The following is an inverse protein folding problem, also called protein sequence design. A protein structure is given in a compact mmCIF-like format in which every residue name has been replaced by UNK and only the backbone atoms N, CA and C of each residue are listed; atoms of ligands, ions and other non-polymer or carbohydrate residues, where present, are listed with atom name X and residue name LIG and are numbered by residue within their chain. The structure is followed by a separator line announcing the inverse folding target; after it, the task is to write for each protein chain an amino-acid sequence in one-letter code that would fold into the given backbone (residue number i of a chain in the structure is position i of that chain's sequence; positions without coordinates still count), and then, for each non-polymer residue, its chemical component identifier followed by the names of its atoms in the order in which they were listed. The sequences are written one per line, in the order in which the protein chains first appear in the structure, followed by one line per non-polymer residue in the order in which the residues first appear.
data_IF_043362077144
#
_entry.id   IF_043362077144
#
_cell.length_a   1.000
_cell.length_b   1.000
_cell.length_c   1.000
_cell.angle_alpha   90.00
_cell.angle_beta   90.00
_cell.angle_gamma   90.00
#
_symmetry.space_group_name_H-M   'P 1'
#
loop_
_entity.id
_entity.type
_entity.pdbx_description
1 polymer ?
#
# COMPACT_ATOMS: atom_id res chain seq x y z
N UNK A 1 -19.10 -2.94 -33.03
CA UNK A 1 -17.93 -3.72 -31.59
C UNK A 1 -17.17 -2.44 -31.96
N UNK A 2 -17.05 -1.66 -30.52
CA UNK A 2 -16.53 -0.13 -30.38
C UNK A 2 -14.90 -0.60 -29.78
N UNK A 3 -13.62 -0.08 -30.33
CA UNK A 3 -12.34 -0.45 -29.86
C UNK A 3 -12.36 -0.54 -28.74
N UNK A 4 -12.84 -0.01 -27.82
CA UNK A 4 -12.94 -0.20 -26.32
C UNK A 4 -13.23 -1.29 -25.64
N UNK A 5 -14.01 -2.21 -25.99
CA UNK A 5 -14.71 -3.38 -25.79
C UNK A 5 -13.24 -4.02 -26.26
N UNK A 6 -12.64 -3.88 -26.83
CA UNK A 6 -11.75 -5.30 -27.15
C UNK A 6 -10.29 -4.87 -26.25
N UNK A 7 -10.33 -3.70 -26.15
CA UNK A 7 -8.98 -3.30 -25.34
C UNK A 7 -8.78 -3.38 -23.64
N UNK A 8 -10.36 -3.92 -23.66
CA UNK A 8 -10.50 -4.06 -21.85
C UNK A 8 -10.84 -2.29 -21.22
N UNK A 9 -11.49 -1.37 -22.19
CA UNK A 9 -11.21 -0.51 -21.97
C UNK A 9 -12.47 0.05 -21.18
N UNK A 10 -12.90 1.06 -20.08
CA UNK A 10 -14.69 1.28 -20.14
C UNK A 10 -15.02 1.85 -20.94
N UNK A 11 -16.12 1.89 -21.21
CA UNK A 11 -16.88 2.76 -22.24
C UNK A 11 -16.94 3.99 -21.95
N UNK A 12 -16.74 4.62 -23.08
CA UNK A 12 -16.63 6.16 -23.22
C UNK A 12 -15.30 6.91 -22.71
N UNK A 13 -14.53 5.99 -22.83
CA UNK A 13 -13.04 6.68 -22.25
C UNK A 13 -12.31 7.35 -23.28
N UNK A 14 -12.64 6.45 -24.54
CA UNK A 14 -12.19 7.21 -26.05
C UNK A 14 -13.23 7.79 -26.93
N UNK A 15 -14.47 7.30 -26.93
CA UNK A 15 -15.43 7.65 -27.95
C UNK A 15 -16.06 8.84 -27.56
N UNK A 16 -16.80 8.79 -26.11
CA UNK A 16 -17.77 9.86 -25.50
C UNK A 16 -17.26 9.80 -24.31
N UNK A 17 -16.20 11.01 -24.52
CA UNK A 17 -15.55 11.88 -23.04
C UNK A 17 -16.90 12.49 -22.52
N UNK A 18 -17.89 11.80 -21.52
CA UNK A 18 -18.29 12.88 -20.71
C UNK A 18 -17.58 13.67 -19.94
N UNK A 19 -17.26 14.59 -20.16
CA UNK A 19 -16.89 15.17 -18.85
C UNK A 19 -17.95 16.10 -18.15
N UNK A 20 -18.34 14.94 -17.20
CA UNK A 20 -19.56 15.10 -16.14
C UNK A 20 -18.79 15.19 -14.90
N UNK A 21 -18.64 16.06 -14.09
CA UNK A 21 -18.16 15.57 -12.74
C UNK A 21 -19.03 14.43 -12.02
N UNK A 22 -18.33 13.09 -12.29
CA UNK A 22 -19.04 12.17 -11.33
C UNK A 22 -18.53 12.33 -9.92
N UNK A 23 -19.49 11.57 -9.14
CA UNK A 23 -18.84 11.40 -8.01
C UNK A 23 -18.15 10.04 -7.76
N UNK A 24 -16.81 9.78 -7.18
CA UNK A 24 -16.03 8.95 -7.01
C UNK A 24 -16.72 7.34 -7.43
N UNK A 25 -17.50 6.80 -6.58
CA UNK A 25 -18.40 5.62 -6.49
C UNK A 25 -18.90 5.46 -7.93
N UNK A 26 -19.55 6.31 -8.78
CA UNK A 26 -20.14 6.34 -10.11
C UNK A 26 -19.07 5.87 -10.94
N UNK A 27 -17.75 6.69 -10.88
CA UNK A 27 -16.21 6.73 -11.61
C UNK A 27 -15.85 5.35 -11.30
N UNK A 28 -15.96 4.82 -10.24
CA UNK A 28 -15.53 3.71 -9.52
C UNK A 28 -16.44 2.40 -10.85
N UNK A 29 -17.57 2.60 -10.47
CA UNK A 29 -18.21 1.64 -11.38
C UNK A 29 -18.42 2.00 -12.70
N UNK A 30 -18.03 2.68 -13.48
CA UNK A 30 -18.22 3.27 -14.93
C UNK A 30 -16.14 2.33 -15.63
N UNK A 31 -15.50 2.44 -14.53
CA UNK A 31 -14.20 1.76 -14.84
C UNK A 31 -13.75 0.43 -14.28
N UNK A 32 -14.95 0.01 -13.34
CA UNK A 32 -14.83 -1.60 -13.59
C UNK A 32 -13.82 -2.07 -14.61
N UNK A 33 -14.27 -2.59 -15.61
CA UNK A 33 -13.43 -3.11 -16.56
C UNK A 33 -12.47 -2.35 -16.72
N UNK A 34 -12.23 -1.36 -16.93
CA UNK A 34 -10.42 -0.93 -16.83
C UNK A 34 -9.70 -1.01 -15.75
N UNK A 35 -10.27 -1.06 -15.04
CA UNK A 35 -9.65 -1.92 -13.63
C UNK A 35 -9.66 -3.34 -13.17
N UNK A 36 -10.10 -4.34 -13.78
CA UNK A 36 -10.43 -5.89 -13.79
C UNK A 36 -8.93 -5.83 -14.65
N UNK A 37 -8.61 -5.30 -15.83
CA UNK A 37 -7.97 -5.51 -17.00
C UNK A 37 -6.53 -5.30 -16.32
N UNK A 38 -6.45 -3.51 -15.18
CA UNK A 38 -5.68 -3.40 -15.04
C UNK A 38 -4.70 -4.27 -13.96
N UNK A 39 -5.62 -4.51 -13.14
CA UNK A 39 -5.64 -5.28 -11.91
C UNK A 39 -4.62 -7.11 -12.82
N UNK A 40 -5.50 -7.72 -13.67
CA UNK A 40 -4.83 -8.37 -14.16
C UNK A 40 -3.29 -8.59 -14.58
N UNK A 41 -3.13 -7.48 -15.47
CA UNK A 41 -1.90 -6.72 -15.78
C UNK A 41 -0.81 -7.21 -14.48
N UNK A 42 -1.00 -6.19 -13.65
CA UNK A 42 -0.26 -6.34 -12.71
C UNK A 42 -0.29 -7.04 -11.72
N UNK A 43 -0.83 -8.10 -11.93
CA UNK A 43 -0.30 -9.89 -11.15
C UNK A 43 0.02 -10.38 -12.49
N UNK A 44 0.12 -10.55 -13.91
CA UNK A 44 1.23 -11.15 -14.52
C UNK A 44 2.45 -10.46 -14.84
N UNK A 45 2.58 -8.86 -14.30
CA UNK A 45 3.70 -8.26 -13.89
C UNK A 45 4.35 -8.68 -13.27
N UNK A 46 3.78 -8.92 -11.81
CA UNK A 46 4.27 -9.32 -10.42
C UNK A 46 4.93 -10.68 -10.61
N UNK A 47 4.25 -11.33 -10.83
CA UNK A 47 4.93 -13.33 -11.60
C UNK A 47 5.92 -12.91 -12.51
N UNK A 48 6.12 -12.33 -13.67
CA UNK A 48 7.40 -12.23 -14.33
C UNK A 48 8.33 -11.86 -13.70
N UNK A 49 8.24 -10.69 -12.91
CA UNK A 49 9.16 -9.80 -11.56
C UNK A 49 9.59 -11.31 -11.00
N UNK A 50 8.97 -11.88 -10.17
CA UNK A 50 9.12 -13.03 -9.53
C UNK A 50 9.99 -14.23 -9.72
N UNK A 51 9.89 -14.30 -11.54
CA UNK A 51 10.39 -15.20 -12.22
C UNK A 51 11.95 -15.07 -12.78
N UNK A 52 11.85 -13.42 -12.64
CA UNK A 52 13.33 -12.62 -13.17
C UNK A 52 13.96 -13.04 -11.72
N UNK A 53 13.35 -12.91 -10.85
CA UNK A 53 14.16 -13.16 -9.14
C UNK A 53 14.84 -13.95 -9.04
N UNK A 54 14.05 -15.17 -9.17
CA UNK A 54 14.18 -16.44 -9.49
C UNK A 54 15.48 -16.89 -10.56
N UNK A 55 15.34 -16.87 -11.71
CA UNK A 55 16.09 -17.07 -12.75
C UNK A 55 17.37 -16.23 -11.87
N UNK A 56 17.82 -15.07 -11.31
CA UNK A 56 18.92 -14.56 -10.72
C UNK A 56 19.44 -15.01 -9.97
N UNK A 57 18.15 -15.65 -8.89
CA UNK A 57 18.70 -16.64 -7.90
C UNK A 57 19.91 -18.03 -8.35
N UNK A 58 18.94 -18.28 -9.47
CA UNK A 58 19.91 -19.74 -10.01
C UNK A 58 20.95 -19.21 -10.89
N UNK A 59 21.52 -18.01 -11.56
CA UNK A 59 21.86 -17.52 -12.09
C UNK A 59 23.21 -17.61 -10.75
N UNK A 60 22.72 -17.14 -9.86
CA UNK A 60 24.16 -16.84 -8.93
C UNK A 60 24.92 -17.81 -7.99
N UNK A 61 23.66 -19.01 -7.84
CA UNK A 61 23.88 -20.48 -7.20
C UNK A 61 24.49 -20.92 -8.53
N UNK A 62 24.66 -20.92 -9.59
CA UNK A 62 25.03 -22.07 -10.45
C UNK A 62 26.73 -21.21 -10.93
N UNK A 63 27.02 -19.97 -10.75
CA UNK A 63 28.37 -19.05 -10.69
C UNK A 63 29.37 -19.18 -9.45
N UNK A 64 28.50 -19.99 -7.86
CA UNK A 64 28.97 -19.94 -6.73
C UNK A 64 29.32 -18.22 -6.53
N UNK A 65 28.42 -17.29 -6.79
CA UNK A 65 28.70 -15.91 -6.49
C UNK A 65 28.34 -15.20 -4.56
N UNK A 66 27.10 -16.25 -4.49
CA UNK A 66 26.72 -16.23 -3.29
C UNK A 66 26.27 -17.89 -2.22
N UNK A 67 26.68 -17.37 -0.71
CA UNK A 67 26.19 -18.50 -0.52
C UNK A 67 24.28 -18.78 -0.70
N UNK A 68 23.38 -19.90 -0.98
CA UNK A 68 22.17 -20.29 -0.89
C UNK A 68 20.87 -19.76 -0.01
N UNK A 69 20.57 -18.02 -0.14
CA UNK A 69 20.37 -17.56 0.96
C UNK A 69 18.42 -17.18 0.46
N UNK A 70 17.27 -17.03 1.33
CA UNK A 70 15.81 -16.61 1.48
C UNK A 70 16.39 -14.93 0.74
N UNK A 71 15.42 -14.81 -0.84
CA UNK A 71 14.59 -13.44 -1.01
C UNK A 71 13.67 -13.29 -0.47
N UNK A 72 13.47 -12.03 0.06
CA UNK A 72 12.14 -11.53 -0.20
C UNK A 72 11.81 -10.86 -0.86
N UNK A 73 10.45 -10.61 -1.52
CA UNK A 73 10.35 -9.40 -2.42
C UNK A 73 9.04 -9.01 -2.22
N UNK A 74 8.95 -7.26 -1.97
CA UNK A 74 7.64 -6.88 -1.40
C UNK A 74 6.81 -5.89 -2.49
N UNK A 75 6.28 -5.96 -3.12
CA UNK A 75 5.00 -5.12 -4.28
C UNK A 75 4.17 -4.31 -3.51
N UNK A 76 4.19 -3.32 -3.74
CA UNK A 76 3.20 -2.05 -3.48
C UNK A 76 2.35 -1.59 -4.84
N UNK A 77 1.20 -2.49 -5.29
CA UNK A 77 0.50 -1.63 -6.64
C UNK A 77 -0.58 -0.48 -5.66
N UNK A 78 -0.13 0.66 -5.93
CA UNK A 78 -0.81 1.79 -5.14
C UNK A 78 -2.12 2.28 -7.10
N UNK A 79 -3.07 2.86 -6.03
CA UNK A 79 -4.09 3.09 -7.56
C UNK A 79 -4.58 4.22 -6.91
N UNK A 80 -3.40 5.51 -6.77
CA UNK A 80 -4.06 6.89 -6.76
C UNK A 80 -4.88 7.86 -6.98
N UNK A 81 -5.92 7.14 -7.69
CA UNK A 81 -6.93 7.82 -8.83
C UNK A 81 -7.95 7.31 -8.07
N UNK A 82 -8.19 6.52 -7.00
CA UNK A 82 -9.73 6.41 -6.68
C UNK A 82 -10.10 5.77 -5.14
N UNK A 83 -8.78 5.28 -4.51
CA UNK A 83 -8.81 5.41 -2.86
C UNK A 83 -8.30 7.08 -2.75
N UNK A 84 -9.14 7.34 -2.02
CA UNK A 84 -9.09 8.60 -1.17
C UNK A 84 -8.07 8.37 0.08
N UNK A 85 -6.74 8.56 -0.06
CA UNK A 85 -5.70 8.11 0.90
C UNK A 85 -6.31 8.99 2.16
N UNK A 86 -6.66 9.85 2.18
CA UNK A 86 -7.50 10.50 3.45
C UNK A 86 -8.31 9.52 4.18
N UNK A 87 -9.34 9.50 3.33
CA UNK A 87 -10.24 8.11 3.87
C UNK A 87 -10.08 6.70 4.21
N UNK A 88 -8.78 6.20 3.76
CA UNK A 88 -8.31 5.31 4.46
C UNK A 88 -7.36 5.88 5.53
N UNK A 89 -6.96 6.40 5.56
CA UNK A 89 -5.84 7.25 6.61
C UNK A 89 -7.49 7.54 7.65
N UNK A 90 -7.90 7.87 7.57
CA UNK A 90 -9.15 8.57 8.96
C UNK A 90 -9.61 6.83 9.43
N UNK A 91 -10.24 6.21 8.87
CA UNK A 91 -10.87 5.58 9.38
C UNK A 91 -9.92 4.53 9.64
N UNK A 92 -8.72 4.17 9.38
CA UNK A 92 -7.18 3.65 10.02
C UNK A 92 -7.04 4.33 11.59
N UNK A 93 -6.83 5.68 11.31
CA UNK A 93 -7.10 6.14 12.90
C UNK A 93 -8.36 6.39 13.75
N UNK A 94 -9.10 5.98 13.35
CA UNK A 94 -10.87 5.28 14.07
C UNK A 94 -10.27 3.84 14.48
N UNK A 95 -9.74 3.09 13.59
CA UNK A 95 -9.41 1.46 14.74
C UNK A 95 -7.99 1.64 15.49
N UNK A 96 -7.55 2.37 15.30
CA UNK A 96 -6.77 2.70 16.47
C UNK A 96 -6.79 3.59 17.48
N UNK A 97 -8.07 4.37 17.66
CA UNK A 97 -8.79 4.98 18.91
C UNK A 97 -9.53 4.09 19.14
N UNK A 98 -10.57 3.33 18.84
CA UNK A 98 -10.74 2.17 18.90
C UNK A 98 -10.38 1.08 19.72
N UNK A 99 -8.90 1.01 19.86
CA UNK A 99 -7.81 -0.16 20.13
C UNK A 99 -7.99 -1.26 19.34
N UNK A 100 -8.34 -1.29 18.27
CA UNK A 100 -8.79 -2.19 17.27
C UNK A 100 -7.52 -2.55 16.55
N UNK A 101 -6.49 -1.84 16.16
CA UNK A 101 -5.40 -1.68 15.26
C UNK A 101 -3.95 -0.82 16.39
N UNK A 102 -3.18 -1.78 16.51
CA UNK A 102 -1.82 -1.75 16.71
C UNK A 102 -1.13 -0.54 16.40
N UNK A 103 -0.88 0.28 17.37
CA UNK A 103 0.23 1.88 16.48
C UNK A 103 1.43 0.92 15.93
N UNK A 104 2.09 0.07 15.86
CA UNK A 104 3.41 -1.07 15.01
C UNK A 104 2.71 -0.85 13.95
N UNK A 105 1.75 -1.84 13.38
CA UNK A 105 0.66 -1.99 12.48
C UNK A 105 0.50 -0.62 11.46
N UNK A 106 0.07 0.18 12.15
CA UNK A 106 -0.18 1.51 11.48
C UNK A 106 0.89 1.98 11.05
N UNK A 107 1.89 2.35 11.76
CA UNK A 107 3.46 2.60 10.91
C UNK A 107 4.20 2.22 10.00
N UNK A 108 4.11 0.93 10.23
CA UNK A 108 4.63 -0.47 9.10
C UNK A 108 3.64 -0.14 8.00
N UNK A 109 2.45 0.30 8.08
CA UNK A 109 1.45 0.82 7.05
C UNK A 109 1.28 1.75 5.97
N UNK A 110 1.84 2.97 7.08
CA UNK A 110 2.50 4.48 6.65
C UNK A 110 3.44 4.76 6.12
N UNK A 111 4.56 3.74 6.90
CA UNK A 111 5.91 4.43 6.38
C UNK A 111 6.58 2.99 5.47
N UNK A 112 5.56 1.83 4.85
CA UNK A 112 6.25 0.59 4.36
C UNK A 112 7.26 0.13 4.71
N UNK A 113 7.62 0.50 6.10
CA UNK A 113 8.77 -0.29 7.15
C UNK A 113 8.94 -1.61 7.59
N UNK A 114 10.02 -1.88 7.59
CA UNK A 114 9.91 -3.48 8.71
C UNK A 114 9.43 -3.89 9.93
N UNK A 115 9.26 -4.82 10.16
CA UNK A 115 8.61 -4.54 12.03
C UNK A 115 9.35 -4.08 12.90
N UNK A 116 10.92 -4.30 12.41
CA UNK A 116 12.26 -4.11 13.26
C UNK A 116 12.01 -3.00 13.22
N UNK A 117 12.04 -2.02 12.65
CA UNK A 117 12.13 -0.25 11.98
C UNK A 117 10.88 0.34 12.74
N UNK A 118 9.42 -0.08 12.63
CA UNK A 118 8.43 0.32 12.81
C UNK A 118 8.20 0.21 15.01
N UNK A 119 9.26 -0.90 15.43
CA UNK A 119 9.41 -0.98 16.91
C UNK A 119 10.13 -0.04 16.94
N UNK A 120 11.02 0.57 16.66
CA UNK A 120 12.49 1.05 17.05
C UNK A 120 11.19 2.79 16.89
N UNK A 121 10.96 3.04 16.27
CA UNK A 121 10.05 4.28 16.17
C UNK A 121 9.07 3.97 16.84
N UNK A 122 8.33 3.09 17.48
CA UNK A 122 7.61 3.62 18.73
C UNK A 122 8.27 3.73 19.91
N UNK A 123 9.87 2.83 20.44
CA UNK A 123 10.48 3.08 21.33
C UNK A 123 11.04 4.49 21.21
N UNK A 124 11.29 5.06 20.25
CA UNK A 124 11.41 6.62 20.12
C UNK A 124 11.15 7.47 20.52
N UNK A 125 9.84 7.43 20.12
CA UNK A 125 8.15 8.07 20.30
C UNK A 125 8.27 8.12 21.88
N UNK A 126 7.90 6.82 22.34
CA UNK A 126 7.84 6.75 23.96
C UNK A 126 8.83 7.26 24.56
N UNK A 127 9.97 7.34 24.38
CA UNK A 127 10.86 7.86 24.81
C UNK A 127 11.17 9.50 24.72
N UNK A 128 10.20 9.85 23.67
CA UNK A 128 10.29 11.23 23.37
C UNK A 128 8.90 11.76 23.87
N UNK A 129 8.27 10.97 24.70
CA UNK A 129 7.00 11.24 25.51
C UNK A 129 7.85 10.97 27.05
N UNK A 130 8.22 12.35 27.45
CA UNK A 130 8.14 12.62 29.05
C UNK A 130 7.39 12.56 29.29
N UNK A 131 6.81 11.51 30.68
CA UNK A 131 5.27 11.51 31.12
C UNK A 131 5.63 12.65 31.60
N UNK A 132 4.12 12.94 31.86
CA UNK A 132 3.13 14.11 31.80
C UNK A 132 3.45 14.13 34.00
N UNK A 133 3.62 12.99 34.38
CA UNK A 133 3.92 12.97 35.67
C UNK A 133 5.14 13.98 36.22
N UNK A 134 5.73 14.42 35.02
CA UNK A 134 7.11 15.04 35.98
C UNK A 134 6.48 16.68 36.05
N UNK A 135 5.41 17.71 35.41
CA UNK A 135 4.99 18.46 35.30
C UNK A 135 4.04 19.31 36.66
N UNK A 136 3.30 17.97 36.83
CA UNK A 136 2.04 18.12 37.85
C UNK A 136 2.16 17.87 39.46
N UNK A 137 3.37 17.78 39.70
CA UNK A 137 4.03 16.87 41.00
C UNK A 137 4.75 17.74 41.50
N UNK A 138 4.53 19.10 41.91
CA UNK A 138 5.22 20.12 43.55
C UNK A 138 4.53 20.97 43.33
N UNK A 139 3.54 20.82 43.82
CA UNK A 139 2.76 21.91 44.65
C UNK A 139 1.24 21.34 45.68
N UNK A 140 1.89 20.85 46.42
CA UNK A 140 1.09 21.05 47.71
C UNK A 140 2.05 20.96 49.29
N UNK A 141 1.48 21.99 49.99
CA UNK A 141 1.84 22.31 51.02
C UNK A 141 2.11 21.90 52.50
#
# INVERSE_FOLDING_TARGET
MQIEDTVGLARGSLSEVNAEARTATELKILRQRTYATVSDIQKELQRVIDDIVYINDKYCELYKLTPPGSYETSYSWDDSIINDEKEQREEKLEMLSNNLLSRKSYLMWYYGITDVEAQKMLDEIDADSPSVSAMFGSEEK
#
